data_IF_668090671922
#
_entry.id   IF_668090671922
#
_cell.length_a   1.000
_cell.length_b   1.000
_cell.length_c   1.000
_cell.angle_alpha   90.00
_cell.angle_beta   90.00
_cell.angle_gamma   90.00
#
_symmetry.space_group_name_H-M   'P 1'
#
loop_
_entity.id
_entity.type
_entity.pdbx_description
1 polymer ?
#
# COMPACT_ATOMS: atom_id res chain seq x y z
N UNK A 1 0.89 -6.91 11.56
CA UNK A 1 -0.12 -8.19 11.33
C UNK A 1 0.89 -9.21 11.44
N UNK A 2 2.01 -9.46 10.82
CA UNK A 2 2.88 -10.63 10.65
C UNK A 2 2.92 -11.52 11.56
N UNK A 3 3.66 -10.67 12.83
CA UNK A 3 3.52 -11.47 13.69
C UNK A 3 2.86 -12.67 14.42
N UNK A 4 1.35 -11.51 14.69
CA UNK A 4 0.01 -12.10 15.34
C UNK A 4 -0.34 -13.38 14.38
N UNK A 5 -0.08 -13.03 13.09
CA UNK A 5 -0.66 -14.10 12.10
C UNK A 5 0.08 -15.71 12.17
N UNK A 6 2.01 -15.48 12.53
CA UNK A 6 2.24 -16.38 12.40
C UNK A 6 2.04 -17.14 13.45
N UNK A 7 2.25 -16.62 14.96
CA UNK A 7 1.95 -17.03 16.35
C UNK A 7 0.79 -17.62 16.24
N UNK A 8 -0.19 -17.49 15.64
CA UNK A 8 -2.23 -17.95 15.40
C UNK A 8 -2.01 -18.85 14.87
N UNK A 9 -1.18 -19.27 13.50
CA UNK A 9 -1.16 -20.24 12.92
C UNK A 9 -0.41 -21.42 13.50
N UNK A 10 0.90 -20.91 14.47
CA UNK A 10 1.66 -21.97 15.41
C UNK A 10 1.30 -22.63 16.19
N UNK A 11 0.09 -21.57 16.62
CA UNK A 11 -1.15 -22.42 18.06
C UNK A 11 -2.29 -23.38 17.40
N UNK A 12 -2.19 -23.55 15.99
CA UNK A 12 -3.15 -24.44 15.30
C UNK A 12 -4.70 -24.09 15.54
N UNK A 13 -4.96 -22.58 15.55
CA UNK A 13 -6.04 -21.74 15.65
C UNK A 13 -6.09 -20.52 14.02
N UNK A 14 -6.90 -21.39 13.35
CA UNK A 14 -7.00 -20.48 12.14
C UNK A 14 -7.90 -19.83 12.06
N UNK A 15 -8.89 -19.97 12.81
CA UNK A 15 -9.46 -18.36 13.32
C UNK A 15 -9.18 -16.96 13.70
N UNK A 16 -8.27 -17.54 14.79
CA UNK A 16 -7.41 -15.89 14.77
C UNK A 16 -6.37 -15.79 13.78
N UNK A 17 -6.21 -16.74 12.74
CA UNK A 17 -4.68 -16.30 12.01
C UNK A 17 -5.93 -15.27 10.79
N UNK A 18 -7.04 -15.78 10.37
CA UNK A 18 -8.00 -15.28 9.47
C UNK A 18 -7.87 -13.91 10.14
N UNK A 19 -9.00 -13.81 11.31
CA UNK A 19 -8.89 -12.42 12.24
C UNK A 19 -7.96 -11.51 12.57
N UNK A 20 -6.47 -11.68 12.52
CA UNK A 20 -5.56 -11.01 12.32
C UNK A 20 -5.54 -10.32 11.13
N UNK A 21 -5.65 -10.93 10.06
CA UNK A 21 -4.89 -10.92 8.75
C UNK A 21 -6.45 -9.67 8.13
N UNK A 22 -7.36 -10.26 8.79
CA UNK A 22 -8.90 -8.86 8.66
C UNK A 22 -8.78 -7.83 8.91
N UNK A 23 -7.98 -7.74 10.36
CA UNK A 23 -7.67 -6.27 11.44
C UNK A 23 -6.18 -5.64 10.55
N UNK A 24 -5.14 -6.46 9.86
CA UNK A 24 -4.26 -6.08 9.58
C UNK A 24 -4.82 -5.14 8.04
N UNK A 25 -5.35 -5.39 7.46
CA UNK A 25 -6.29 -5.14 6.38
C UNK A 25 -6.93 -4.14 6.26
N UNK A 26 -7.69 -4.06 7.42
CA UNK A 26 -8.66 -2.81 7.46
C UNK A 26 -7.49 -1.81 7.94
N UNK A 27 -6.91 -2.26 8.82
CA UNK A 27 -5.69 -0.91 9.84
C UNK A 27 -5.21 -0.25 8.61
N UNK A 28 -4.13 -0.86 7.43
CA UNK A 28 -3.68 -0.75 6.34
C UNK A 28 -4.30 -0.24 5.70
N UNK A 29 -5.54 -0.21 5.14
CA UNK A 29 -6.51 0.91 4.41
C UNK A 29 -6.35 2.09 5.05
N UNK A 30 -7.63 1.75 6.17
CA UNK A 30 -8.37 2.74 6.94
C UNK A 30 -6.47 3.96 6.98
N UNK A 31 -5.21 3.82 7.33
CA UNK A 31 -4.05 4.37 7.44
C UNK A 31 -4.16 4.91 6.14
N UNK A 32 -3.72 3.85 5.43
CA UNK A 32 -3.93 4.92 3.94
C UNK A 32 -5.13 5.67 3.46
N UNK A 33 -6.59 5.54 3.31
CA UNK A 33 -7.49 6.65 3.22
C UNK A 33 -6.68 7.79 4.01
N UNK A 34 -6.61 7.88 5.45
CA UNK A 34 -6.05 9.12 6.39
C UNK A 34 -5.13 9.75 5.74
N UNK A 35 -4.02 8.60 5.01
CA UNK A 35 -2.90 9.68 4.35
C UNK A 35 -3.12 9.99 3.48
N UNK A 36 -3.85 9.70 2.59
CA UNK A 36 -4.11 9.71 1.07
C UNK A 36 -5.32 11.38 1.32
N UNK A 37 -5.97 11.50 2.41
CA UNK A 37 -7.10 12.41 2.86
C UNK A 37 -5.94 14.06 3.07
N UNK A 38 -4.80 13.29 3.80
CA UNK A 38 -4.03 14.54 4.49
C UNK A 38 -3.17 15.23 3.45
N UNK A 39 -3.23 14.25 1.97
CA UNK A 39 -2.39 14.27 1.36
C UNK A 39 -3.11 15.61 -0.01
N UNK A 40 -4.56 15.08 0.13
CA UNK A 40 -5.17 15.76 -0.97
C UNK A 40 -5.72 16.90 -0.09
N UNK A 41 -5.70 17.39 0.79
CA UNK A 41 -6.21 18.71 2.10
C UNK A 41 -4.96 19.33 2.35
N UNK A 42 -3.64 18.87 1.92
CA UNK A 42 -2.31 19.63 1.81
C UNK A 42 -1.95 19.84 0.73
N UNK A 43 -2.34 19.74 -0.58
CA UNK A 43 -1.59 19.47 -1.70
C UNK A 43 -0.97 20.68 -2.67
N UNK A 44 -1.81 21.65 -1.62
CA UNK A 44 -1.61 23.14 -1.96
C UNK A 44 -0.41 24.03 -1.74
N UNK A 45 -0.64 23.45 0.08
CA UNK A 45 0.32 24.11 1.13
C UNK A 45 2.17 23.15 1.08
N UNK A 46 1.95 21.98 0.53
CA UNK A 46 3.07 20.82 0.79
C UNK A 46 4.13 21.51 -0.55
N UNK A 47 3.52 21.77 -1.36
CA UNK A 47 4.33 22.19 -2.80
C UNK A 47 4.92 23.65 -2.59
N UNK A 48 4.46 24.50 -2.25
CA UNK A 48 4.35 25.74 -1.67
C UNK A 48 5.88 26.23 -0.61
N UNK A 49 5.97 24.69 0.00
CA UNK A 49 7.32 24.80 1.36
C UNK A 49 7.93 24.81 0.84
N UNK A 50 8.42 23.76 -0.53
CA UNK A 50 9.54 23.50 -1.29
C UNK A 50 10.06 24.95 -2.43
N UNK A 51 8.96 25.29 -3.20
CA UNK A 51 9.31 26.30 -4.56
C UNK A 51 8.42 27.21 -3.98
N UNK A 52 8.35 28.28 -4.45
CA UNK A 52 8.22 29.90 -4.97
C UNK A 52 7.50 30.25 -6.09
N UNK A 53 7.82 29.02 -7.04
CA UNK A 53 7.31 28.55 -9.14
C UNK A 53 5.99 28.37 -8.72
N UNK A 54 4.90 29.28 -9.31
CA UNK A 54 3.91 28.82 -9.70
C UNK A 54 3.55 27.84 -10.99
N UNK A 55 5.02 27.39 -11.29
CA UNK A 55 4.33 26.70 -12.50
C UNK A 55 5.28 24.95 -12.10
N UNK A 56 5.97 24.93 -10.93
CA UNK A 56 6.26 23.69 -10.47
C UNK A 56 5.12 23.28 -9.18
N UNK A 57 4.77 24.40 -8.33
CA UNK A 57 3.64 24.38 -7.89
C UNK A 57 2.56 23.37 -8.45
N UNK A 58 1.86 23.96 -9.64
CA UNK A 58 0.96 23.10 -10.26
C UNK A 58 0.97 21.83 -10.92
N UNK A 59 2.51 21.34 -11.33
CA UNK A 59 2.60 20.09 -11.45
C UNK A 59 2.90 19.28 -9.85
N UNK A 60 3.28 19.72 -9.45
CA UNK A 60 3.36 18.97 -7.63
C UNK A 60 1.85 18.88 -7.12
N UNK A 61 1.18 19.49 -7.38
CA UNK A 61 -0.47 19.33 -6.66
C UNK A 61 -1.20 18.40 -7.99
N UNK A 62 -1.02 18.22 -8.81
CA UNK A 62 -1.29 17.14 -10.08
C UNK A 62 -0.61 15.51 -9.57
N UNK A 63 0.71 15.66 -9.11
CA UNK A 63 1.43 14.65 -8.81
C UNK A 63 0.85 14.22 -7.28
N UNK A 64 0.25 14.92 -6.06
CA UNK A 64 0.03 14.56 -5.42
C UNK A 64 -1.38 14.08 -5.38
N UNK A 65 -2.13 14.48 -6.20
CA UNK A 65 -3.43 13.78 -6.62
C UNK A 65 -3.24 12.11 -6.84
N UNK A 66 -2.43 12.16 -7.98
CA UNK A 66 -2.13 10.47 -8.32
C UNK A 66 -1.36 9.75 -7.60
N UNK A 67 -0.47 10.25 -6.51
CA UNK A 67 0.18 9.87 -5.39
C UNK A 67 -0.66 9.89 -4.13
N UNK A 68 -1.86 10.20 -3.89
CA UNK A 68 -3.13 9.93 -3.03
C UNK A 68 -4.11 9.03 -3.80
N UNK A 69 -4.11 9.04 -4.96
CA UNK A 69 -5.04 7.48 -5.86
C UNK A 69 -4.10 6.34 -5.66
N UNK A 70 -2.92 6.33 -6.09
CA UNK A 70 -1.51 5.31 -5.60
C UNK A 70 -1.39 4.61 -4.04
N UNK A 71 -1.73 5.75 -3.57
CA UNK A 71 -1.14 5.04 -1.85
C UNK A 71 -2.48 3.91 -1.57
N UNK A 72 -3.67 4.12 -1.74
CA UNK A 72 -4.69 2.87 -1.67
C UNK A 72 -4.30 1.18 -2.20
N UNK A 73 -3.41 1.16 -3.36
CA UNK A 73 -3.61 -0.04 -3.89
C UNK A 73 -1.80 -0.40 -3.39
N UNK A 74 -1.22 0.31 -3.10
CA UNK A 74 0.36 0.25 -2.63
C UNK A 74 -0.13 -0.19 -0.87
N UNK A 75 -1.11 0.47 -0.40
CA UNK A 75 -1.03 0.22 1.21
C UNK A 75 -1.76 -1.03 1.37
N UNK A 76 -3.02 -1.55 0.33
CA UNK A 76 -3.22 -3.73 -0.02
C UNK A 76 -2.20 -4.27 -0.18
N UNK A 77 -1.37 -4.10 -1.02
CA UNK A 77 -0.09 -5.20 -1.61
C UNK A 77 0.80 -4.72 -0.10
N UNK A 78 1.38 -3.76 0.43
CA UNK A 78 1.79 -3.88 1.66
C UNK A 78 1.40 -4.81 2.74
N UNK A 79 0.05 -4.51 2.80
CA UNK A 79 -0.56 -5.60 3.65
C UNK A 79 -1.08 -7.04 3.41
N UNK A 80 -1.00 -7.42 2.16
CA UNK A 80 -1.04 -8.40 1.47
C UNK A 80 -0.08 -9.40 1.54
N UNK A 81 1.21 -8.77 1.67
CA UNK A 81 2.55 -8.73 1.49
C UNK A 81 3.41 -9.47 3.32
N UNK A 82 2.21 -8.41 3.89
CA UNK A 82 2.42 -9.18 5.48
C UNK A 82 2.12 -9.94 5.91
N UNK A 83 0.52 -10.83 5.39
CA UNK A 83 -0.38 -11.47 5.33
C UNK A 83 0.21 -12.61 5.42
N UNK A 84 1.15 -12.96 3.98
CA UNK A 84 1.52 -13.85 3.52
C UNK A 84 2.90 -13.94 4.00
N UNK A 85 3.59 -13.53 4.18
CA UNK A 85 4.87 -13.08 5.40
C UNK A 85 4.38 -14.13 6.49
N UNK A 86 3.65 -13.25 6.99
CA UNK A 86 2.93 -13.96 8.31
C UNK A 86 2.56 -15.66 8.46
N UNK A 87 2.35 -15.83 7.67
CA UNK A 87 1.47 -17.30 7.56
C UNK A 87 2.87 -18.40 6.86
N UNK A 88 3.91 -18.04 6.48
CA UNK A 88 5.28 -18.89 6.23
C UNK A 88 5.02 -18.58 4.39
N UNK A 89 4.09 -18.36 4.00
CA UNK A 89 3.78 -18.70 2.62
C UNK A 89 4.30 -17.38 1.92
N UNK A 90 5.11 -16.70 2.13
CA UNK A 90 6.06 -15.26 0.85
C UNK A 90 6.28 -15.69 -0.29
N UNK A 91 7.20 -16.70 -0.53
CA UNK A 91 7.18 -17.45 -2.09
C UNK A 91 5.77 -16.99 -2.29
N UNK A 92 4.63 -17.36 -2.46
CA UNK A 92 3.55 -16.98 -3.00
C UNK A 92 2.94 -15.19 -3.32
N UNK A 93 3.49 -15.24 -2.07
CA UNK A 93 3.42 -13.18 -2.27
C UNK A 93 4.80 -12.98 -3.31
N UNK A 94 5.78 -13.42 -3.30
CA UNK A 94 6.90 -12.97 -3.85
C UNK A 94 6.50 -13.34 -5.91
N UNK A 95 5.95 -14.18 -5.95
CA UNK A 95 5.59 -14.81 -7.36
C UNK A 95 4.44 -14.05 -7.54
N UNK A 96 3.68 -13.78 -7.10
CA UNK A 96 2.72 -12.67 -7.43
C UNK A 96 2.43 -11.17 -7.84
N UNK A 97 3.97 -10.90 -6.90
CA UNK A 97 4.28 -9.28 -6.89
C UNK A 97 5.24 -9.62 -8.35
N UNK A 98 6.29 -10.23 -8.50
CA UNK A 98 7.18 -10.55 -9.39
C UNK A 98 5.98 -10.83 -10.84
N UNK A 99 5.12 -11.53 -11.27
CA UNK A 99 4.67 -11.23 -12.42
C UNK A 99 3.69 -10.58 -12.45
N UNK A 100 3.07 -9.57 -11.34
CA UNK A 100 2.51 -8.61 -11.70
C UNK A 100 3.09 -7.42 -12.48
N UNK A 101 4.20 -7.43 -11.81
CA UNK A 101 4.89 -5.97 -12.03
C UNK A 101 6.32 -5.82 -13.26
N UNK A 102 6.70 -7.71 -12.83
CA UNK A 102 7.38 -7.74 -14.70
C UNK A 102 6.77 -8.09 -16.02
N UNK A 103 5.65 -8.94 -15.70
CA UNK A 103 4.89 -9.51 -16.89
C UNK A 103 3.86 -8.71 -17.42
N UNK A 104 2.74 -7.63 -16.53
CA UNK A 104 2.30 -7.21 -16.50
C UNK A 104 2.43 -5.71 -16.66
N UNK A 105 3.45 -5.22 -15.98
CA UNK A 105 3.90 -3.74 -15.83
C UNK A 105 4.71 -3.65 -16.97
N UNK A 106 5.25 -4.30 -17.14
CA UNK A 106 6.05 -4.08 -18.14
C UNK A 106 5.73 -3.68 -19.58
N UNK A 107 4.48 -4.64 -20.22
CA UNK A 107 3.94 -4.76 -21.68
C UNK A 107 2.95 -3.21 -21.49
N UNK A 108 2.34 -3.31 -20.61
CA UNK A 108 1.36 -1.83 -20.12
C UNK A 108 2.12 -0.82 -20.18
N UNK A 109 3.67 -0.75 -19.61
CA UNK A 109 4.26 0.68 -19.60
C UNK A 109 5.17 0.86 -20.71
N UNK A 110 5.14 -0.19 -21.60
CA UNK A 110 5.87 0.33 -23.27
C UNK A 110 4.58 0.64 -23.87
N UNK A 111 3.90 0.47 -23.81
CA UNK A 111 2.38 0.93 -24.41
C UNK A 111 2.09 2.45 -24.60
#
# INVERSE_FOLDING_TARGET
GNVRIGNALGANDPHRALLASWLTLGLAVACSVFCATVLLVFRTSLPTLFTSDPEITSYCSELLYVAACFQLPDAINAAVQGIFRGSGRQSMGATLNFVGYYVVGIPIGIV
#
